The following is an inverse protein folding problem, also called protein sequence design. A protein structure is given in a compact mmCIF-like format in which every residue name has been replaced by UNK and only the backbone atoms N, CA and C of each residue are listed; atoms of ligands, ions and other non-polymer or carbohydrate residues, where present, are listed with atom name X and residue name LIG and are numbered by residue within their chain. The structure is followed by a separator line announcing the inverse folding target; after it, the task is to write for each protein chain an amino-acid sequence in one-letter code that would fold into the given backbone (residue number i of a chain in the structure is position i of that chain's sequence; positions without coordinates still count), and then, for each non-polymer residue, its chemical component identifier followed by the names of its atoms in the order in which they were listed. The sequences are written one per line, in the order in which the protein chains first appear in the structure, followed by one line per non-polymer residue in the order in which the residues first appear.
data_IF_969288241550
#
_entry.id   IF_969288241550
#
_cell.length_a   1.000
_cell.length_b   1.000
_cell.length_c   1.000
_cell.angle_alpha   90.00
_cell.angle_beta   90.00
_cell.angle_gamma   90.00
#
_symmetry.space_group_name_H-M   'P 1'
#
loop_
_entity.id
_entity.type
_entity.pdbx_description
1 polymer ?
#
# COMPACT_ATOMS: atom_id res chain seq x y z
N UNK A 1 -11.30 6.94 18.10
CA UNK A 1 -10.87 6.64 16.60
C UNK A 1 -9.51 6.48 16.61
N UNK A 2 -9.40 5.15 15.83
CA UNK A 2 -8.24 4.94 15.44
C UNK A 2 -7.66 5.44 14.21
N UNK A 3 -8.52 6.04 13.01
CA UNK A 3 -8.07 6.65 12.02
C UNK A 3 -8.58 8.16 11.91
N UNK A 4 -7.66 8.48 11.43
CA UNK A 4 -7.52 10.28 11.15
C UNK A 4 -7.42 10.73 9.79
N UNK A 5 -8.06 11.78 9.37
CA UNK A 5 -7.77 12.50 8.12
C UNK A 5 -7.52 13.84 8.16
N UNK A 6 -6.04 14.09 7.93
CA UNK A 6 -5.64 15.21 7.96
C UNK A 6 -5.79 16.01 6.69
N UNK A 7 -7.25 17.04 6.31
CA UNK A 7 -6.81 17.41 4.98
C UNK A 7 -6.17 18.61 4.17
N UNK A 8 -5.89 19.23 5.16
CA UNK A 8 -4.79 20.24 4.60
C UNK A 8 -3.40 19.68 4.37
N UNK A 9 -3.05 18.81 5.23
CA UNK A 9 -1.76 18.08 4.95
C UNK A 9 -1.96 17.05 3.52
N UNK A 10 -3.35 16.43 3.36
CA UNK A 10 -3.70 15.50 3.00
C UNK A 10 -3.20 13.74 3.58
N UNK A 11 -3.02 13.67 4.29
CA UNK A 11 -2.38 12.46 5.41
C UNK A 11 -3.73 11.85 5.78
N UNK A 12 -3.40 10.33 6.00
CA UNK A 12 -4.59 9.41 6.65
C UNK A 12 -3.50 8.80 7.93
N UNK A 13 -3.67 8.87 8.67
CA UNK A 13 -3.24 7.89 10.18
C UNK A 13 -3.82 7.24 11.04
N UNK A 14 -3.33 6.11 10.71
CA UNK A 14 -4.16 5.04 11.46
C UNK A 14 -3.62 4.28 12.96
N UNK A 15 -3.88 4.92 14.04
CA UNK A 15 -2.85 4.60 15.54
C UNK A 15 -4.01 3.33 15.97
N UNK A 16 -2.82 1.86 16.48
CA UNK A 16 -3.17 0.96 17.10
C UNK A 16 -3.26 1.68 18.69
N UNK A 17 -2.96 1.01 19.59
CA UNK A 17 -2.49 1.20 20.71
C UNK A 17 -0.62 1.70 21.30
N UNK A 18 0.01 1.23 20.32
CA UNK A 18 1.44 1.75 20.53
C UNK A 18 1.87 1.69 18.80
N UNK A 19 1.66 1.53 17.78
CA UNK A 19 1.46 2.04 16.42
C UNK A 19 1.08 3.09 15.72
N UNK A 20 1.61 3.53 14.54
CA UNK A 20 1.28 4.55 13.98
C UNK A 20 1.38 4.22 12.26
N UNK A 21 0.21 3.64 11.54
CA UNK A 21 0.70 3.97 9.80
C UNK A 21 -0.01 4.52 9.20
N UNK A 22 1.21 5.88 8.62
CA UNK A 22 0.73 6.73 7.61
C UNK A 22 1.02 7.07 6.26
N UNK A 23 -0.25 7.55 5.68
CA UNK A 23 -0.45 7.29 4.09
C UNK A 23 -0.71 9.20 4.09
N UNK A 24 0.21 9.34 2.87
CA UNK A 24 0.31 10.48 2.17
C UNK A 24 -0.47 10.69 0.73
N UNK A 25 -1.50 11.44 0.69
CA UNK A 25 -1.99 11.64 -0.83
C UNK A 25 -0.61 13.33 -1.61
N UNK A 26 -0.03 13.26 -2.36
CA UNK A 26 1.24 14.34 -2.81
C UNK A 26 0.38 14.68 -4.79
N UNK A 27 1.41 15.38 -4.82
CA UNK A 27 1.45 15.97 -5.98
C UNK A 27 -0.15 16.29 -6.55
N UNK A 28 -0.32 16.92 -7.85
CA UNK A 28 -2.02 17.20 -8.59
C UNK A 28 -2.34 16.12 -9.16
N UNK A 29 -1.24 15.40 -9.23
CA UNK A 29 -1.97 13.92 -10.14
C UNK A 29 -2.95 12.74 -8.75
N UNK A 30 -2.36 13.28 -7.81
CA UNK A 30 -2.72 12.27 -6.33
C UNK A 30 -2.07 11.06 -6.29
N UNK A 31 -0.60 10.54 -6.38
CA UNK A 31 -0.20 9.65 -5.87
C UNK A 31 -0.35 9.17 -4.31
N UNK A 32 -0.47 8.08 -4.13
CA UNK A 32 -0.49 7.53 -2.88
C UNK A 32 1.07 6.98 -2.27
N UNK A 33 1.28 8.05 -1.46
CA UNK A 33 2.83 7.64 -1.00
C UNK A 33 2.18 6.60 0.78
N UNK A 34 3.04 5.80 0.75
CA UNK A 34 3.67 5.11 2.29
C UNK A 34 4.46 5.52 2.76
N UNK A 35 3.98 6.58 4.25
CA UNK A 35 4.89 8.01 4.92
C UNK A 35 5.77 7.00 5.75
N UNK A 36 4.64 6.24 6.75
CA UNK A 36 5.46 5.67 7.85
C UNK A 36 4.39 4.56 8.73
N UNK A 37 5.59 3.48 8.98
CA UNK A 37 5.17 2.50 10.09
C UNK A 37 5.57 2.47 10.62
N UNK A 38 5.36 2.06 12.26
CA UNK A 38 6.39 1.95 13.27
C UNK A 38 5.34 2.09 14.71
N UNK A 39 6.20 2.61 15.67
CA UNK A 39 6.22 3.35 16.87
C UNK A 39 5.11 4.63 16.62
N UNK A 40 3.85 4.71 17.49
CA UNK A 40 3.02 5.09 17.56
C UNK A 40 3.44 7.11 17.70
N UNK A 41 3.23 7.79 16.65
CA UNK A 41 3.56 9.12 16.80
C UNK A 41 2.34 9.97 17.59
N UNK A 42 2.68 10.37 17.97
CA UNK A 42 2.15 11.98 18.64
C UNK A 42 1.37 12.43 17.63
N UNK A 43 2.46 13.17 16.64
CA UNK A 43 1.99 14.34 15.71
C UNK A 43 1.31 13.58 13.98
N UNK A 44 0.95 14.33 13.19
CA UNK A 44 0.96 13.48 12.28
C UNK A 44 1.84 14.57 10.93
N UNK A 45 2.08 15.76 11.54
CA UNK A 45 2.74 16.13 10.61
C UNK A 45 4.41 15.71 10.07
N UNK A 46 4.31 14.19 9.36
CA UNK A 46 5.40 13.97 8.93
C UNK A 46 5.35 13.22 7.33
N UNK A 47 4.90 14.31 6.31
CA UNK A 47 4.76 14.26 4.87
C UNK A 47 6.29 14.38 4.04
N UNK A 48 6.75 15.00 5.40
CA UNK A 48 8.00 15.56 4.69
C UNK A 48 9.14 13.41 4.63
N UNK A 49 8.59 12.82 5.06
CA UNK A 49 9.33 11.53 4.81
C UNK A 49 9.06 11.19 3.34
N UNK A 50 8.14 11.75 2.70
CA UNK A 50 7.58 11.34 1.19
C UNK A 50 9.27 11.82 0.66
N UNK A 51 9.62 12.77 1.15
CA UNK A 51 11.24 13.41 0.30
C UNK A 51 10.75 14.09 -0.61
N UNK A 52 9.22 14.51 -0.60
CA UNK A 52 8.39 15.17 -2.46
C UNK A 52 9.55 16.56 -2.42
N UNK A 53 10.12 17.34 -1.49
CA UNK A 53 11.02 18.21 -1.58
C UNK A 53 12.63 18.48 -2.17
N UNK A 54 12.47 17.53 -2.66
CA UNK A 54 13.68 16.91 -3.00
C UNK A 54 14.09 16.28 -4.26
N UNK A 55 15.06 15.86 -5.31
CA UNK A 55 14.77 15.19 -6.46
C UNK A 55 15.11 13.62 -5.97
N UNK A 56 14.27 12.99 -6.86
CA UNK A 56 13.87 13.48 -8.16
C UNK A 56 12.03 13.92 -7.45
N UNK A 57 12.02 15.19 -7.95
CA UNK A 57 10.61 15.77 -7.95
C UNK A 57 9.55 15.34 -8.55
N UNK A 58 8.56 15.79 -7.60
CA UNK A 58 7.19 15.05 -8.06
C UNK A 58 6.87 15.81 -9.67
N UNK A 59 5.87 14.96 -10.23
CA UNK A 59 5.79 15.10 -11.58
C UNK A 59 5.36 16.72 -12.23
N UNK A 60 4.26 17.65 -10.98
CA UNK A 60 3.99 18.74 -11.06
C UNK A 60 5.07 19.86 -11.44
N UNK A 61 5.97 19.70 -10.30
CA UNK A 61 7.08 20.71 -10.62
C UNK A 61 7.97 20.23 -11.37
N UNK A 62 8.67 18.89 -11.61
CA UNK A 62 9.58 18.92 -12.78
C UNK A 62 9.60 17.21 -13.31
N UNK A 63 8.63 17.32 -14.47
CA UNK A 63 8.12 16.50 -15.51
C UNK A 63 8.88 15.49 -16.11
N UNK A 64 10.18 15.93 -16.04
CA UNK A 64 11.20 15.61 -16.66
C UNK A 64 11.62 14.34 -16.15
N UNK A 65 11.62 14.21 -14.75
CA UNK A 65 11.79 13.44 -13.81
C UNK A 65 11.16 12.28 -12.92
N UNK A 66 10.16 11.94 -13.85
CA UNK A 66 8.83 11.96 -13.54
C UNK A 66 9.37 9.82 -13.50
N UNK A 67 10.10 9.29 -14.59
CA UNK A 67 10.47 8.33 -14.22
C UNK A 67 11.38 7.86 -12.81
N UNK A 68 12.31 8.46 -12.28
CA UNK A 68 13.10 8.49 -11.50
C UNK A 68 12.31 8.87 -9.89
N UNK A 69 11.22 9.19 -10.26
CA UNK A 69 10.40 9.46 -8.85
C UNK A 69 9.05 8.35 -8.68
N UNK A 70 8.73 7.55 -9.73
CA UNK A 70 8.01 6.28 -9.98
C UNK A 70 9.17 5.28 -9.07
N UNK A 71 10.31 5.14 -9.19
CA UNK A 71 11.29 4.48 -8.66
C UNK A 71 12.10 4.27 -7.86
N UNK A 72 11.83 5.74 -7.23
CA UNK A 72 12.09 5.87 -5.53
C UNK A 72 11.17 6.30 -4.74
N UNK A 73 9.77 6.83 -5.68
CA UNK A 73 8.38 7.37 -4.73
C UNK A 73 7.94 5.91 -3.37
N UNK A 74 7.83 6.25 -2.22
CA UNK A 74 7.34 4.82 -1.30
C UNK A 74 6.08 4.78 -1.55
N UNK A 75 5.56 3.71 -2.44
CA UNK A 75 4.03 4.05 -3.03
C UNK A 75 3.33 2.61 -2.00
N UNK A 76 2.17 3.17 -1.91
CA UNK A 76 1.15 2.17 -0.74
C UNK A 76 1.01 1.11 -1.64
N UNK A 77 0.95 0.91 -2.93
CA UNK A 77 0.18 0.02 -3.99
C UNK A 77 0.97 0.48 -5.14
N UNK A 78 2.22 -0.06 -5.59
CA UNK A 78 2.83 0.06 -6.94
C UNK A 78 2.42 -0.64 -8.39
N UNK A 79 1.75 0.44 -8.93
CA UNK A 79 1.28 -0.01 -10.25
C UNK A 79 3.33 -0.98 -11.07
N UNK A 80 2.92 -1.31 -12.70
CA UNK A 80 4.03 -1.55 -13.25
C UNK A 80 3.99 -1.11 -14.32
N UNK A 81 4.84 -1.19 -15.16
CA UNK A 81 5.45 -0.79 -16.41
C UNK A 81 4.96 0.84 -17.02
N UNK A 82 5.57 1.40 -16.12
CA UNK A 82 5.59 2.97 -16.32
C UNK A 82 6.93 3.66 -15.55
N UNK A 83 7.74 3.12 -15.21
CA UNK A 83 9.31 3.68 -14.63
C UNK A 83 9.43 2.45 -13.38
N UNK A 84 8.72 2.45 -12.15
CA UNK A 84 9.01 1.85 -11.07
C UNK A 84 9.72 0.81 -11.81
N UNK A 85 10.56 0.41 -11.17
CA UNK A 85 11.79 -0.98 -11.54
C UNK A 85 11.48 -1.91 -10.51
N UNK A 86 11.05 -1.32 -9.42
CA UNK A 86 10.99 -2.42 -8.08
C UNK A 86 9.79 -3.31 -8.86
N UNK A 87 9.42 -3.85 -7.52
CA UNK A 87 8.60 -4.97 -7.74
C UNK A 87 7.41 -4.42 -7.67
N UNK A 88 6.13 -4.55 -8.66
CA UNK A 88 4.73 -4.36 -8.48
C UNK A 88 4.09 -5.11 -7.40
N UNK A 89 3.12 -4.28 -6.98
CA UNK A 89 1.96 -4.73 -6.37
C UNK A 89 0.37 -4.86 -7.41
N UNK A 90 0.51 -4.60 -8.45
CA UNK A 90 -0.60 -5.00 -9.35
C UNK A 90 -0.13 -4.98 -10.55
N UNK A 91 -0.14 -6.15 -11.70
CA UNK A 91 0.34 -6.20 -12.54
C UNK A 91 -1.06 -6.24 -13.42
N UNK A 92 -1.24 -6.06 -15.08
CA UNK A 92 -2.60 -5.92 -15.90
C UNK A 92 -2.06 -6.55 -16.68
N UNK A 93 -2.50 -7.37 -17.87
CA UNK A 93 -2.54 -7.30 -19.22
C UNK A 93 -3.66 -6.92 -19.67
N UNK A 94 -4.03 -6.30 -21.03
CA UNK A 94 -4.84 -5.78 -21.86
C UNK A 94 -5.14 -6.82 -22.88
N UNK A 95 -5.84 -6.78 -23.95
CA UNK A 95 -6.25 -7.43 -25.09
C UNK A 95 -5.32 -7.14 -25.91
N UNK A 96 -4.64 -5.63 -26.17
CA UNK A 96 -3.71 -5.54 -26.82
C UNK A 96 -1.72 -5.70 -26.60
N UNK A 97 -1.96 -6.62 -25.28
CA UNK A 97 -0.67 -6.92 -24.32
C UNK A 97 -0.20 -5.56 -23.64
N UNK A 98 -0.65 -4.75 -23.73
CA UNK A 98 -0.14 -3.59 -22.91
C UNK A 98 -0.04 -4.27 -20.99
N UNK A 99 0.94 -3.61 -20.23
CA UNK A 99 0.57 -4.06 -19.21
C UNK A 99 1.10 -2.96 -17.99
N UNK A 100 0.66 -1.51 -18.84
CA UNK A 100 0.96 -0.22 -18.11
C UNK A 100 -0.12 -0.19 -16.80
N UNK A 101 0.11 0.22 -15.58
CA UNK A 101 -0.99 0.38 -14.95
C UNK A 101 -0.29 1.16 -13.65
N UNK A 102 -1.45 2.39 -13.40
CA UNK A 102 -1.34 3.65 -12.35
C UNK A 102 -2.37 3.86 -11.73
N UNK A 103 -2.13 3.77 -10.31
CA UNK A 103 -3.17 4.12 -9.60
C UNK A 103 -3.50 5.61 -8.92
N UNK A 104 -4.64 6.14 -9.12
CA UNK A 104 -4.44 7.84 -8.54
C UNK A 104 -5.19 7.76 -7.44
N UNK A 105 -5.32 8.52 -6.03
CA UNK A 105 -6.45 8.53 -5.37
C UNK A 105 -7.44 9.37 -5.90
N UNK A 106 -8.62 8.94 -5.90
CA UNK A 106 -10.21 9.62 -6.08
C UNK A 106 -10.87 10.45 -4.82
N UNK A 107 -11.28 8.87 -3.85
CA UNK A 107 -11.73 9.80 -2.41
C UNK A 107 -11.54 8.31 -1.83
N UNK A 108 -12.06 8.96 -0.74
CA UNK A 108 -11.52 7.98 0.77
C UNK A 108 -13.15 7.78 1.63
N UNK A 109 -13.29 6.46 2.39
CA UNK A 109 -14.68 6.51 3.45
C UNK A 109 -13.83 6.12 5.12
N UNK A 110 -14.13 6.89 5.54
CA UNK A 110 -12.89 6.33 7.31
C UNK A 110 -14.95 5.77 8.12
N UNK A 111 -15.30 4.70 8.52
CA UNK A 111 -16.33 3.98 9.07
C UNK A 111 -16.16 3.17 9.99
N UNK A 112 -16.43 2.87 11.59
CA UNK A 112 -16.31 2.04 12.42
C UNK A 112 -16.65 0.75 12.00
N UNK A 113 -15.88 -0.18 12.44
CA UNK A 113 -16.06 -1.50 12.10
C UNK A 113 -15.24 -2.08 11.22
N UNK A 114 -15.23 -3.61 10.74
CA UNK A 114 -14.52 -4.01 9.66
C UNK A 114 -15.43 -5.00 8.42
N UNK A 115 -15.49 -4.39 7.36
CA UNK A 115 -16.66 -5.07 6.02
C UNK A 115 -15.51 -6.65 6.26
N UNK A 116 -16.57 -7.58 6.22
CA UNK A 116 -16.32 -8.90 5.29
C UNK A 116 -16.08 -9.03 4.01
N UNK A 117 -15.35 -9.84 3.89
CA UNK A 117 -14.62 -10.55 2.15
C UNK A 117 -15.61 -11.36 1.65
N UNK A 118 -16.29 -10.61 0.59
CA UNK A 118 -16.93 -11.92 0.32
C UNK A 118 -16.55 -13.04 -0.52
N UNK A 119 -16.82 -14.36 -0.13
CA UNK A 119 -16.81 -15.54 -0.99
C UNK A 119 -15.03 -15.55 0.09
N UNK A 120 -14.23 -14.77 1.00
CA UNK A 120 -13.25 -14.81 1.62
C UNK A 120 -13.29 -15.03 2.82
N UNK A 121 -12.54 -15.55 3.94
CA UNK A 121 -11.97 -15.70 5.37
C UNK A 121 -11.47 -14.31 5.50
N UNK A 122 -12.08 -13.38 6.39
CA UNK A 122 -11.44 -12.22 7.03
C UNK A 122 -11.37 -12.23 8.69
N UNK A 123 -10.37 -11.53 9.29
CA UNK A 123 -10.72 -11.04 10.31
C UNK A 123 -11.95 -10.30 10.71
N UNK A 124 -12.31 -10.07 11.93
CA UNK A 124 -13.72 -9.32 11.98
C UNK A 124 -13.58 -8.72 12.89
N UNK A 125 -14.76 -6.85 13.68
CA UNK A 125 -14.67 -6.35 14.61
C UNK A 125 -15.30 -5.52 14.19
N UNK A 126 -16.18 -5.12 14.89
CA UNK A 126 -17.60 -4.78 15.41
C UNK A 126 -17.03 -2.64 15.50
N UNK A 127 -18.11 -2.18 15.46
CA UNK A 127 -17.84 -0.05 15.74
C UNK A 127 -17.35 -0.29 16.39
N UNK A 128 -17.17 -0.81 17.81
CA UNK A 128 -16.44 -0.38 18.62
C UNK A 128 -14.83 -1.35 19.07
N UNK A 129 -15.10 -1.88 18.27
CA UNK A 129 -13.65 -2.62 18.30
C UNK A 129 -12.15 -2.52 17.30
N UNK A 130 -12.74 -1.50 15.99
CA UNK A 130 -11.95 -0.93 14.98
C UNK A 130 -12.96 0.05 14.12
N UNK A 131 -11.61 0.82 13.35
CA UNK A 131 -12.11 1.62 11.80
C UNK A 131 -11.81 0.85 11.13
N UNK A 132 -12.06 1.48 10.41
CA UNK A 132 -11.66 1.36 8.56
C UNK A 132 -11.82 2.24 7.42
N UNK A 133 -10.45 2.78 6.99
CA UNK A 133 -10.58 3.33 5.88
C UNK A 133 -10.18 2.29 4.60
N UNK A 134 -11.63 3.09 3.87
CA UNK A 134 -11.13 2.93 1.90
C UNK A 134 -10.50 3.90 1.54
N UNK A 135 -9.80 3.86 0.47
CA UNK A 135 -9.27 4.73 -0.12
C UNK A 135 -9.13 4.09 -1.41
N UNK A 136 -10.15 4.78 -2.22
CA UNK A 136 -10.24 4.59 -4.15
C UNK A 136 -9.40 5.03 -4.48
N UNK A 137 -8.75 4.34 -5.70
CA UNK A 137 -7.86 4.66 -6.44
C UNK A 137 -8.34 4.62 -8.16
N UNK A 138 -8.19 5.02 -8.71
CA UNK A 138 -8.26 4.89 -10.50
C UNK A 138 -7.14 4.96 -11.19
N UNK A 139 -7.16 3.75 -12.33
CA UNK A 139 -6.36 4.13 -13.41
C UNK A 139 -7.04 4.44 -14.48
N UNK A 140 -7.03 5.91 -14.92
CA UNK A 140 -8.09 6.39 -15.94
C UNK A 140 -8.09 6.06 -17.25
N UNK A 141 -6.89 5.56 -17.16
CA UNK A 141 -6.59 5.06 -18.93
C UNK A 141 -7.19 3.80 -19.14
N UNK A 142 -7.09 2.37 -18.18
CA UNK A 142 -7.58 1.45 -18.13
C UNK A 142 -9.49 1.40 -17.48
N UNK A 143 -10.15 2.40 -16.83
CA UNK A 143 -11.19 2.24 -16.44
C UNK A 143 -11.07 1.23 -15.05
N UNK A 144 -9.80 0.90 -14.32
CA UNK A 144 -9.36 0.42 -13.18
C UNK A 144 -9.92 1.04 -12.05
N UNK A 145 -10.73 0.35 -11.34
CA UNK A 145 -11.00 1.13 -10.09
C UNK A 145 -10.10 -0.07 -8.82
N UNK A 146 -9.57 0.66 -8.04
CA UNK A 146 -8.97 -0.21 -6.96
C UNK A 146 -8.97 0.26 -5.76
N UNK A 147 -9.72 0.04 -4.74
CA UNK A 147 -10.26 -0.09 -3.42
C UNK A 147 -9.25 -0.76 -2.68
N UNK A 148 -8.17 0.16 -1.78
CA UNK A 148 -7.12 0.25 -0.76
C UNK A 148 -7.94 0.26 0.39
N UNK A 149 -8.27 -1.41 1.04
CA UNK A 149 -8.49 -1.20 2.53
C UNK A 149 -8.27 -1.73 3.59
N UNK A 150 -7.74 -0.59 4.49
CA UNK A 150 -6.90 -0.98 5.62
C UNK A 150 -8.52 -0.41 7.09
N UNK A 151 -7.79 -1.39 7.69
CA UNK A 151 -8.37 -1.61 9.34
C UNK A 151 -7.73 -1.55 10.71
N UNK A 152 -7.99 -0.49 11.20
CA UNK A 152 -6.72 -0.31 12.67
C UNK A 152 -7.44 -0.94 13.44
N UNK A 153 -7.17 -2.06 14.33
CA UNK A 153 -8.12 -1.93 15.39
C UNK A 153 -7.64 -1.55 16.71
N UNK A 154 -8.33 -1.22 17.72
CA UNK A 154 -8.52 -0.15 19.32
C UNK A 154 -7.52 -1.21 19.97
N UNK A 155 -7.53 -2.43 20.09
CA UNK A 155 -7.25 -2.95 21.18
C UNK A 155 -6.24 -3.82 20.99
N UNK A 156 -5.73 -4.36 19.94
CA UNK A 156 -4.26 -4.33 19.47
C UNK A 156 -3.65 -3.75 18.66
N UNK A 157 -2.42 -4.29 18.45
CA UNK A 157 -1.63 -3.64 17.74
C UNK A 157 -1.27 -4.12 16.48
N UNK A 158 -2.70 -3.78 15.29
CA UNK A 158 -3.04 -4.77 14.34
C UNK A 158 -3.67 -3.81 13.14
N UNK A 159 -2.83 -3.31 11.71
CA UNK A 159 -3.40 -3.13 11.00
C UNK A 159 -4.15 -4.30 9.87
N UNK A 160 -5.16 -4.28 9.45
CA UNK A 160 -5.05 -5.32 7.85
C UNK A 160 -5.36 -4.61 7.19
N UNK A 161 -5.12 -5.04 5.83
CA UNK A 161 -4.92 -4.27 4.40
C UNK A 161 -5.51 -5.75 3.49
N UNK A 162 -6.37 -5.31 2.49
CA UNK A 162 -7.25 -5.57 1.52
C UNK A 162 -7.12 -5.16 0.20
N UNK A 163 -7.17 -5.77 -0.67
CA UNK A 163 -7.51 -4.81 -2.23
C UNK A 163 -8.80 -5.34 -2.86
N UNK A 164 -9.74 -4.66 -2.80
CA UNK A 164 -11.39 -4.77 -3.98
C UNK A 164 -10.59 -3.81 -5.25
N UNK A 165 -10.58 -4.64 -6.26
CA UNK A 165 -10.47 -4.30 -7.82
C UNK A 165 -11.66 -4.75 -8.48
N UNK A 166 -12.43 -3.40 -9.63
CA UNK A 166 -13.85 -3.36 -10.30
C UNK A 166 -12.85 -3.06 -11.29
N UNK A 167 -13.52 -3.24 -12.05
CA UNK A 167 -13.15 -2.83 -13.75
C UNK A 167 -14.27 -2.50 -14.59
N UNK A 168 -14.32 -1.25 -15.05
CA UNK A 168 -15.83 -0.98 -15.76
C UNK A 168 -14.93 -0.50 -17.27
N UNK A 169 -13.74 -0.77 -17.58
CA UNK A 169 -13.27 -0.63 -18.56
C UNK A 169 -12.82 -2.10 -19.47
N UNK A 170 -12.34 -1.86 -20.46
CA UNK A 170 -12.17 -2.96 -21.28
C UNK A 170 -11.56 -4.11 -20.72
N UNK A 171 -11.70 -5.35 -21.22
CA UNK A 171 -11.44 -6.58 -20.46
C UNK A 171 -10.04 -6.65 -20.66
N UNK A 172 -9.43 -6.89 -19.37
CA UNK A 172 -7.89 -7.01 -19.11
C UNK A 172 -8.06 -7.93 -17.97
N UNK A 173 -6.47 -8.69 -17.80
CA UNK A 173 -6.28 -9.97 -17.06
C UNK A 173 -5.75 -9.44 -16.07
N UNK A 174 -5.89 -9.68 -14.71
CA UNK A 174 -4.92 -9.15 -13.36
C UNK A 174 -3.58 -10.59 -13.79
N UNK A 175 -2.18 -10.16 -13.76
CA UNK A 175 -1.35 -11.03 -13.67
C UNK A 175 -0.67 -11.12 -12.51
N UNK A 176 -0.80 -10.19 -11.62
CA UNK A 176 -0.79 -9.77 -10.30
C UNK A 176 -1.63 -9.13 -9.40
N UNK A 177 -2.19 -9.33 -8.33
CA UNK A 177 -2.58 -8.90 -7.14
C UNK A 177 -2.62 -8.83 -5.67
N UNK A 178 -1.59 -8.20 -5.05
CA UNK A 178 -1.16 -8.62 -4.01
C UNK A 178 -2.08 -7.99 -2.86
N UNK A 179 -2.16 -8.46 -1.78
CA UNK A 179 -2.75 -7.82 -0.75
C UNK A 179 -2.00 -6.67 0.02
N UNK A 180 -0.96 -7.32 -0.44
CA UNK A 180 0.11 -5.63 0.90
C UNK A 180 1.36 -5.79 0.16
N UNK A 181 2.12 -4.72 0.12
CA UNK A 181 3.41 -4.18 0.02
C UNK A 181 3.39 -2.55 0.00
N UNK A 182 4.92 -2.58 1.25
CA UNK A 182 5.47 -1.77 1.95
C UNK A 182 6.74 -1.15 1.53
N UNK A 183 6.80 -0.06 1.26
CA UNK A 183 8.07 0.86 1.32
C UNK A 183 9.10 1.40 2.57
N UNK A 184 9.72 0.28 2.45
CA UNK A 184 10.50 1.12 3.85
C UNK A 184 12.16 1.33 3.46
N UNK A 185 12.42 2.94 3.89
CA UNK A 185 13.71 3.84 3.98
C UNK A 185 15.32 3.11 4.79
N UNK A 186 14.64 1.77 6.05
CA UNK A 186 15.39 1.16 6.61
C UNK A 186 16.14 -0.02 5.98
N UNK A 187 17.24 -0.48 5.93
CA UNK A 187 17.65 -1.59 5.02
C UNK A 187 18.76 -2.87 6.20
N UNK A 188 18.54 -2.49 7.63
CA UNK A 188 19.17 -3.46 8.63
C UNK A 188 17.53 -3.91 8.54
N UNK A 189 17.50 -5.31 8.03
CA UNK A 189 16.34 -6.19 8.30
C UNK A 189 16.93 -7.77 8.29
N UNK A 190 16.36 -8.42 9.57
CA UNK A 190 16.31 -9.58 9.33
C UNK A 190 15.15 -10.47 8.84
N UNK A 191 15.40 -11.41 7.91
CA UNK A 191 14.08 -11.99 7.30
C UNK A 191 13.75 -12.93 8.38
N UNK A 192 12.36 -13.28 8.98
CA UNK A 192 12.14 -14.89 9.52
C UNK A 192 11.24 -15.32 8.88
N UNK A 193 11.52 -17.07 8.41
CA UNK A 193 10.93 -17.49 7.53
C UNK A 193 10.72 -18.56 8.52
N UNK A 194 9.06 -19.42 7.88
CA UNK A 194 9.22 -20.74 8.33
C UNK A 194 9.01 -22.23 7.49
N UNK A 195 10.08 -22.04 6.87
CA UNK A 195 10.11 -23.18 5.86
C UNK A 195 9.89 -24.92 6.70
N UNK A 196 9.58 -25.91 5.61
CA UNK A 196 9.53 -27.17 6.24
C UNK A 196 8.52 -28.19 5.68
N UNK A 197 8.82 -29.00 5.60
CA UNK A 197 8.00 -30.15 5.14
C UNK A 197 6.67 -31.00 5.40
N UNK A 198 6.20 -31.93 4.97
CA UNK A 198 5.47 -32.71 5.88
C UNK A 198 6.34 -33.74 6.81
N UNK A 199 5.67 -33.21 7.94
CA UNK A 199 5.76 -34.20 9.33
C UNK A 199 6.90 -33.29 9.67
N UNK A 200 7.60 -31.96 9.08
CA UNK A 200 8.74 -30.95 9.81
C UNK A 200 7.88 -29.61 9.50
N UNK A 201 6.99 -29.17 9.81
CA UNK A 201 6.23 -28.40 9.10
C UNK A 201 7.32 -26.65 10.38
N UNK A 202 7.12 -25.71 9.68
CA UNK A 202 7.54 -24.26 10.13
C UNK A 202 8.93 -23.89 10.59
N UNK A 203 9.52 -25.07 9.90
CA UNK A 203 11.13 -24.71 10.92
C UNK A 203 11.35 -23.21 10.48
N UNK A 204 11.71 -22.66 11.92
CA UNK A 204 12.42 -21.17 11.81
C UNK A 204 13.77 -20.84 11.47
N UNK A 205 13.62 -20.25 9.99
CA UNK A 205 15.32 -19.82 9.49
C UNK A 205 15.11 -17.95 9.79
N UNK A 206 16.63 -17.31 9.88
CA UNK A 206 16.64 -16.39 10.07
C UNK A 206 17.70 -15.93 9.34
N UNK A 207 17.37 -15.38 8.11
CA UNK A 207 18.33 -14.89 7.25
C UNK A 207 18.73 -12.91 7.10
N UNK A 208 19.64 -12.72 6.97
CA UNK A 208 19.93 -10.78 6.87
C UNK A 208 19.64 -10.36 5.48
N UNK A 209 18.69 -9.50 5.08
CA UNK A 209 17.97 -8.95 3.81
C UNK A 209 19.19 -8.76 3.40
N UNK A 210 19.57 -9.19 2.17
CA UNK A 210 20.55 -8.20 1.32
C UNK A 210 20.19 -7.49 0.00
N UNK A 211 21.38 -6.75 -0.35
CA UNK A 211 20.44 -5.78 -1.49
C UNK A 211 20.39 -6.93 -2.43
N UNK A 212 18.70 -7.76 -2.92
CA UNK A 212 18.58 -8.35 -4.31
C UNK A 212 17.12 -8.34 -3.56
N UNK A 213 16.49 -9.41 -4.28
CA UNK A 213 14.86 -9.86 -4.22
C UNK A 213 15.06 -11.48 -3.43
N UNK A 214 14.04 -11.02 -2.56
CA UNK A 214 13.73 -12.29 -1.12
C UNK A 214 12.64 -13.26 -1.62
N UNK A 215 12.52 -14.03 -2.18
CA UNK A 215 11.16 -14.88 -2.51
C UNK A 215 11.12 -15.84 -2.21
N UNK A 216 10.07 -16.69 -0.94
CA UNK A 216 9.88 -17.46 -0.92
C UNK A 216 9.17 -18.58 -1.84
N UNK A 217 9.60 -19.43 -1.82
CA UNK A 217 8.85 -20.21 -2.93
C UNK A 217 8.66 -21.37 -2.56
N UNK A 218 7.25 -21.85 -2.10
CA UNK A 218 6.84 -23.37 -1.62
C UNK A 218 7.18 -24.52 -2.04
#
# INVERSE_FOLDING_TARGET
MAITYFEKERIFKLDTPNSSYVIGIVDKENFVGHVYYGKKLRDANIAYLLRTGEGPFVPSENNRERVSFYDTFPMEYAGNGLGDYRRSSISVRTAGGHTAVSLFYVSHKIYAGKPGLAGLPATFGDENACETLELLCEDPVLGLKVTLLYTAFSDVDVITRSVRIENDGEMLYLTKALSFSMDMDNRDFTLLTMHGSWARERMLEHRKVKKDLWVWNP
#
